data_IF_056405976524
#
_entry.id   IF_056405976524
#
_cell.length_a   1.000
_cell.length_b   1.000
_cell.length_c   1.000
_cell.angle_alpha   90.00
_cell.angle_beta   90.00
_cell.angle_gamma   90.00
#
_symmetry.space_group_name_H-M   'P 1'
#
loop_
_entity.id
_entity.type
_entity.pdbx_description
1 polymer ?
#
# COMPACT_ATOMS: atom_id res chain seq x y z
N UNK A 1 -29.97 -8.68 -27.67
CA UNK A 1 -28.57 -7.97 -27.63
C UNK A 1 -28.19 -7.49 -26.10
N UNK A 2 -27.24 -7.59 -25.91
CA UNK A 2 -26.58 -6.61 -24.34
C UNK A 2 -27.96 -5.96 -23.48
N UNK A 3 -28.33 -6.91 -22.40
CA UNK A 3 -29.10 -6.54 -20.79
C UNK A 3 -28.43 -7.35 -19.67
N UNK A 4 -27.47 -8.03 -19.87
CA UNK A 4 -26.76 -8.63 -18.80
C UNK A 4 -25.51 -9.14 -18.74
N UNK A 5 -24.34 -7.79 -18.59
CA UNK A 5 -23.37 -7.81 -17.91
C UNK A 5 -23.40 -6.90 -16.46
N UNK A 6 -24.02 -7.86 -15.89
CA UNK A 6 -23.88 -7.54 -14.21
C UNK A 6 -22.86 -7.19 -14.04
N UNK A 7 -22.26 -5.68 -13.25
CA UNK A 7 -20.97 -5.16 -12.96
C UNK A 7 -19.98 -6.24 -12.08
N UNK A 8 -19.41 -6.45 -12.37
CA UNK A 8 -17.84 -7.26 -11.71
C UNK A 8 -17.42 -5.72 -11.00
N UNK A 9 -17.78 -6.09 -9.56
CA UNK A 9 -16.85 -4.55 -9.01
C UNK A 9 -17.37 -3.84 -9.21
N UNK A 10 -18.17 -2.93 -9.75
CA UNK A 10 -18.56 -1.67 -9.72
C UNK A 10 -18.36 -0.32 -8.70
N UNK A 11 -18.74 -0.98 -7.38
CA UNK A 11 -18.48 -0.30 -5.96
C UNK A 11 -17.13 0.29 -6.05
N UNK A 12 -16.00 -0.56 -6.29
CA UNK A 12 -14.56 -0.26 -6.15
C UNK A 12 -14.24 0.26 -7.23
N UNK A 13 -15.18 0.16 -9.06
CA UNK A 13 -14.49 0.93 -9.54
C UNK A 13 -15.04 2.73 -9.67
N UNK A 14 -15.66 2.66 -9.16
CA UNK A 14 -16.43 4.35 -8.74
C UNK A 14 -16.09 4.84 -7.78
N UNK A 15 -15.03 4.55 -7.14
CA UNK A 15 -14.61 5.01 -5.75
C UNK A 15 -12.97 4.83 -6.04
N UNK A 16 -12.03 4.13 -6.77
CA UNK A 16 -11.15 4.02 -7.18
C UNK A 16 -11.01 5.75 -7.64
N UNK A 17 -9.92 6.49 -7.18
CA UNK A 17 -8.81 7.33 -8.25
C UNK A 17 -8.56 7.28 -9.27
N UNK A 18 -7.77 6.07 -9.38
CA UNK A 18 -6.86 5.80 -10.34
C UNK A 18 -7.06 4.05 -10.37
N UNK A 19 -7.17 3.41 -11.77
CA UNK A 19 -7.31 2.34 -12.37
C UNK A 19 -6.23 1.87 -13.17
N UNK A 20 -4.76 1.86 -13.09
CA UNK A 20 -3.32 1.36 -14.40
C UNK A 20 -3.32 0.00 -14.34
N UNK A 21 -3.25 0.18 -15.75
CA UNK A 21 -4.01 -0.03 -16.68
C UNK A 21 -5.42 -0.42 -16.86
N UNK A 22 -6.81 0.41 -17.30
CA UNK A 22 -7.69 0.19 -17.01
C UNK A 22 -8.42 -1.44 -17.89
N UNK A 23 -7.27 -0.82 -19.49
CA UNK A 23 -8.15 -1.97 -20.18
C UNK A 23 -7.80 -3.93 -19.45
N UNK A 24 -6.23 -3.42 -19.00
CA UNK A 24 -5.73 -4.62 -18.59
C UNK A 24 -6.97 -5.02 -17.30
N UNK A 25 -7.62 -4.53 -16.43
CA UNK A 25 -8.68 -4.83 -15.39
C UNK A 25 -9.69 -5.41 -16.07
N UNK A 26 -10.44 -4.62 -17.25
CA UNK A 26 -11.29 -5.70 -17.55
C UNK A 26 -10.93 -6.89 -18.31
N UNK A 27 -10.04 -7.41 -18.81
CA UNK A 27 -9.31 -8.69 -19.35
C UNK A 27 -9.50 -9.48 -17.95
N UNK A 28 -8.04 -8.96 -17.19
CA UNK A 28 -8.31 -9.89 -15.79
C UNK A 28 -9.79 -9.93 -14.87
N UNK A 29 -10.63 -9.47 -15.53
CA UNK A 29 -12.13 -9.71 -14.67
C UNK A 29 -13.15 -10.31 -15.80
N UNK A 30 -12.70 -10.98 -17.04
CA UNK A 30 -13.27 -11.27 -17.41
C UNK A 30 -12.37 -12.90 -17.82
N UNK A 31 -11.36 -12.84 -17.13
CA UNK A 31 -10.81 -14.14 -16.96
C UNK A 31 -11.38 -15.05 -15.82
N UNK A 32 -12.92 -14.62 -15.04
CA UNK A 32 -13.14 -15.62 -14.20
C UNK A 32 -12.27 -15.76 -12.91
N UNK A 33 -10.73 -15.80 -12.77
CA UNK A 33 -9.97 -16.43 -11.75
C UNK A 33 -10.15 -15.73 -10.64
N UNK A 34 -9.53 -16.31 -9.43
CA UNK A 34 -9.30 -15.94 -7.94
C UNK A 34 -8.40 -14.70 -7.89
N UNK A 35 -8.47 -13.76 -8.15
CA UNK A 35 -7.49 -12.34 -7.87
C UNK A 35 -6.56 -12.94 -6.25
N UNK A 36 -5.97 -12.09 -6.70
CA UNK A 36 -4.73 -11.95 -5.73
C UNK A 36 -4.80 -10.01 -5.54
N UNK A 37 -5.25 -9.94 -4.21
CA UNK A 37 -5.47 -8.70 -4.12
C UNK A 37 -4.29 -8.28 -3.04
N UNK A 38 -3.08 -7.06 -2.90
CA UNK A 38 -2.18 -7.07 -2.50
C UNK A 38 -2.96 -5.50 -1.95
N UNK A 39 -2.23 -5.25 -0.37
CA UNK A 39 -2.36 -4.32 0.62
C UNK A 39 -1.39 -4.31 1.53
N UNK A 40 -0.31 -3.56 1.49
CA UNK A 40 0.88 -3.63 2.01
C UNK A 40 0.49 -2.41 3.73
N UNK A 41 1.07 -3.24 4.36
CA UNK A 41 0.53 -2.30 5.66
C UNK A 41 2.09 -1.63 6.51
N UNK A 42 2.69 -0.61 6.85
CA UNK A 42 3.71 0.01 7.73
C UNK A 42 3.23 -0.28 9.23
N UNK A 43 3.11 -0.98 10.01
CA UNK A 43 3.03 -0.85 11.12
C UNK A 43 3.69 0.15 12.44
N UNK A 44 3.96 1.62 11.67
CA UNK A 44 4.27 2.84 12.38
C UNK A 44 3.85 3.17 14.14
N UNK A 45 2.57 2.56 14.55
CA UNK A 45 2.06 2.91 15.36
C UNK A 45 1.00 1.39 15.77
N UNK A 46 0.89 1.19 17.11
CA UNK A 46 0.23 -0.22 17.24
C UNK A 46 -1.56 0.12 17.04
N UNK A 47 -1.64 0.68 16.43
CA UNK A 47 -3.22 1.37 16.32
C UNK A 47 -3.60 1.19 14.59
N UNK A 48 -5.46 1.35 14.56
CA UNK A 48 -5.72 1.64 13.34
C UNK A 48 -6.52 2.89 12.96
N UNK A 49 -6.00 3.80 12.25
CA UNK A 49 -6.49 4.85 11.73
C UNK A 49 -8.33 4.71 10.68
N UNK A 50 -9.19 5.62 10.88
CA UNK A 50 -9.80 5.77 9.56
C UNK A 50 -9.50 5.79 8.11
N UNK A 51 -8.30 6.47 8.61
CA UNK A 51 -7.96 6.22 6.91
C UNK A 51 -7.41 5.26 6.56
N UNK A 52 -6.47 4.36 7.37
CA UNK A 52 -6.21 2.95 7.23
C UNK A 52 -7.70 2.41 6.95
N UNK A 53 -8.75 1.95 7.59
CA UNK A 53 -9.76 1.85 7.82
C UNK A 53 -10.34 1.60 6.35
N UNK A 54 -10.10 3.22 5.73
CA UNK A 54 -11.19 3.20 4.49
C UNK A 54 -10.45 2.66 3.41
N UNK A 55 -9.06 2.13 3.28
CA UNK A 55 -8.64 1.08 2.17
C UNK A 55 -9.00 -0.34 3.06
N UNK A 56 -8.81 -0.67 4.21
CA UNK A 56 -9.12 -2.29 4.58
C UNK A 56 -10.28 -2.42 4.13
N UNK A 57 -11.26 -1.54 4.04
CA UNK A 57 -12.47 -1.91 3.59
C UNK A 57 -12.74 -1.97 2.55
N UNK A 58 -12.00 -1.34 0.99
CA UNK A 58 -11.82 -1.24 -0.12
C UNK A 58 -11.10 -2.84 -0.45
N UNK A 59 -10.20 -3.80 0.44
CA UNK A 59 -9.56 -4.96 0.67
C UNK A 59 -10.67 -5.79 0.78
N UNK A 60 -11.48 -5.54 2.12
CA UNK A 60 -13.08 -6.60 2.49
C UNK A 60 -13.74 -6.66 1.36
N UNK A 61 -13.92 -5.36 0.12
CA UNK A 61 -14.87 -5.61 -0.57
C UNK A 61 -14.53 -6.69 -1.58
N UNK A 62 -13.02 -6.73 -2.09
CA UNK A 62 -12.74 -7.96 -3.35
C UNK A 62 -12.96 -9.37 -2.30
N UNK A 63 -12.63 -8.98 -1.22
CA UNK A 63 -13.33 -10.55 -0.58
C UNK A 63 -14.71 -11.08 -0.65
N UNK A 64 -15.04 -9.73 -0.08
CA UNK A 64 -16.93 -10.24 -0.78
C UNK A 64 -17.53 -10.38 -2.68
N UNK A 65 -16.38 -10.32 -3.21
CA UNK A 65 -16.38 -10.52 -4.87
C UNK A 65 -15.94 -11.95 -4.87
N UNK A 66 -15.62 -12.63 -3.62
CA UNK A 66 -14.69 -14.00 -3.65
C UNK A 66 -13.28 -14.29 -4.29
N UNK A 67 -12.12 -12.95 -3.81
CA UNK A 67 -10.98 -12.61 -4.16
C UNK A 67 -10.30 -12.62 -3.18
N UNK A 68 -8.67 -13.27 -3.12
CA UNK A 68 -8.02 -13.08 -2.32
C UNK A 68 -7.40 -11.86 -1.70
N UNK A 69 -7.51 -11.76 -0.48
CA UNK A 69 -7.17 -10.38 0.45
C UNK A 69 -5.48 -10.76 0.63
N UNK A 70 -4.66 -10.63 0.08
CA UNK A 70 -3.23 -10.56 0.75
C UNK A 70 -2.45 -9.45 1.43
N UNK A 71 -2.56 -9.30 2.79
CA UNK A 71 -2.28 -8.20 3.82
C UNK A 71 -0.57 -8.62 4.03
N UNK A 72 0.10 -7.42 3.36
CA UNK A 72 1.44 -7.63 4.19
C UNK A 72 1.95 -6.50 4.99
N UNK A 73 2.51 -7.38 6.12
CA UNK A 73 3.04 -5.90 6.84
C UNK A 73 4.32 -6.27 6.79
N UNK A 74 4.52 -4.60 6.65
CA UNK A 74 5.97 -3.95 6.04
C UNK A 74 6.71 -3.41 7.26
N UNK A 75 7.10 -5.06 8.08
CA UNK A 75 8.05 -4.86 9.11
C UNK A 75 9.62 -4.41 8.64
N UNK A 76 9.97 -5.03 7.77
CA UNK A 76 11.31 -4.49 6.49
C UNK A 76 10.78 -3.03 6.12
N UNK A 77 10.23 -2.72 5.79
CA UNK A 77 9.93 -1.16 4.88
C UNK A 77 9.62 -0.30 5.79
N UNK A 78 9.29 -0.97 7.13
CA UNK A 78 9.09 0.08 7.98
C UNK A 78 10.12 1.02 8.71
N UNK A 79 11.05 -0.22 8.30
CA UNK A 79 13.05 0.30 9.12
C UNK A 79 13.59 1.43 8.33
N UNK A 80 12.74 1.14 6.57
CA UNK A 80 13.64 2.08 5.74
C UNK A 80 12.51 3.29 5.86
N UNK A 81 11.37 3.65 6.19
CA UNK A 81 10.68 4.29 5.90
C UNK A 81 10.29 4.89 4.63
N UNK A 82 8.64 5.05 4.61
CA UNK A 82 8.11 5.27 3.13
C UNK A 82 8.15 7.23 3.06
N UNK A 83 8.77 7.35 2.05
CA UNK A 83 8.73 8.85 1.58
C UNK A 83 7.64 9.74 1.37
N UNK A 84 6.34 8.29 0.37
CA UNK A 84 5.18 8.87 -0.18
C UNK A 84 4.82 10.22 0.67
N UNK A 85 4.53 11.04 -0.19
CA UNK A 85 3.85 12.50 0.30
C UNK A 85 3.94 13.13 1.46
N UNK A 86 5.85 13.00 1.88
CA UNK A 86 6.25 13.48 3.13
C UNK A 86 7.08 14.24 2.78
N UNK A 87 7.09 15.73 3.56
CA UNK A 87 8.51 16.81 3.13
C UNK A 87 9.93 16.05 4.01
N UNK A 88 9.97 15.75 4.81
CA UNK A 88 11.09 15.24 6.11
C UNK A 88 11.23 14.39 5.90
N UNK A 89 12.66 13.27 6.06
CA UNK A 89 12.83 11.67 6.07
C UNK A 89 12.43 11.70 7.36
N UNK A 90 12.00 10.51 7.60
CA UNK A 90 11.08 9.87 8.49
C UNK A 90 12.25 9.36 9.55
N UNK A 91 12.24 9.29 10.64
CA UNK A 91 12.65 8.58 11.88
C UNK A 91 13.17 6.84 11.94
N UNK A 92 14.44 7.01 11.56
CA UNK A 92 13.98 5.45 11.97
C UNK A 92 13.76 4.67 12.96
N UNK A 93 12.84 3.42 13.12
CA UNK A 93 12.28 2.41 13.93
C UNK A 93 12.86 1.44 14.58
N UNK A 94 12.68 1.11 15.59
CA UNK A 94 13.51 -0.17 16.05
C UNK A 94 12.97 -1.21 15.60
N UNK A 95 13.58 -2.51 15.28
CA UNK A 95 12.39 -3.64 15.06
C UNK A 95 11.55 -4.27 16.14
N UNK A 96 12.12 -4.27 17.52
CA UNK A 96 11.01 -4.35 18.14
C UNK A 96 10.22 -3.41 18.27
N UNK A 97 10.09 -2.60 18.10
CA UNK A 97 8.90 -1.38 18.21
C UNK A 97 8.21 -1.48 17.09
N UNK A 98 8.74 -2.12 15.79
CA UNK A 98 7.92 -2.45 15.05
C UNK A 98 7.10 -3.98 14.81
N UNK A 99 7.73 -4.77 15.28
CA UNK A 99 7.05 -6.07 16.09
C UNK A 99 5.55 -5.82 16.49
N UNK A 100 6.03 -5.01 17.68
CA UNK A 100 4.22 -5.11 19.05
C UNK A 100 4.23 -3.85 17.96
N UNK A 101 4.11 -2.57 17.18
CA UNK A 101 3.38 -2.56 16.26
C UNK A 101 2.35 -3.67 15.84
N UNK A 102 3.03 -4.47 15.05
CA UNK A 102 2.82 -5.38 14.25
C UNK A 102 1.45 -6.29 14.92
N UNK A 103 2.20 -6.51 16.11
CA UNK A 103 0.68 -7.08 17.24
C UNK A 103 -0.26 -6.43 17.56
N UNK A 104 -0.11 -5.31 17.73
CA UNK A 104 -1.23 -4.39 18.12
C UNK A 104 -2.24 -4.20 16.69
N UNK A 105 -2.04 -4.11 15.73
CA UNK A 105 -2.41 -3.62 14.81
C UNK A 105 -3.02 -4.82 13.87
N UNK A 106 -2.56 -6.37 14.09
CA UNK A 106 -3.11 -7.39 13.54
C UNK A 106 -4.73 -7.93 13.94
N UNK A 107 -4.94 -8.01 14.87
CA UNK A 107 -6.13 -8.23 15.82
C UNK A 107 -7.38 -7.26 15.46
N UNK A 108 -7.06 -5.92 15.32
CA UNK A 108 -7.77 -4.54 14.60
C UNK A 108 -8.12 -4.86 12.89
N UNK A 109 -7.00 -5.43 12.51
CA UNK A 109 -7.35 -5.75 10.99
C UNK A 109 -7.75 -6.76 10.96
N UNK A 110 -8.14 -7.93 11.25
CA UNK A 110 -8.44 -9.26 11.10
C UNK A 110 -10.19 -9.35 11.51
N UNK A 111 -10.45 -8.30 12.43
CA UNK A 111 -12.05 -8.06 12.75
C UNK A 111 -12.35 -6.79 11.10
N UNK A 112 -11.80 -6.72 10.74
CA UNK A 112 -11.92 -6.10 9.58
C UNK A 112 -12.29 -6.83 8.49
N UNK A 113 -11.35 -7.35 7.69
CA UNK A 113 -10.86 -8.80 6.96
C UNK A 113 -11.89 -10.30 6.92
N UNK A 114 -12.42 -10.98 6.07
CA UNK A 114 -12.47 -12.22 6.32
C UNK A 114 -11.81 -13.43 6.29
N UNK A 115 -11.38 -14.17 7.60
CA UNK A 115 -10.39 -15.03 7.58
C UNK A 115 -10.51 -16.05 6.43
N UNK A 116 -11.60 -16.42 6.05
CA UNK A 116 -11.76 -17.30 4.82
C UNK A 116 -10.93 -17.64 3.15
N UNK A 117 -10.94 -16.23 3.01
CA UNK A 117 -9.85 -15.55 2.13
C UNK A 117 -9.22 -14.47 2.23
N UNK A 118 -8.41 -14.46 3.20
CA UNK A 118 -7.14 -13.81 3.97
C UNK A 118 -6.00 -14.49 4.13
N UNK A 119 -5.08 -14.08 3.10
CA UNK A 119 -3.29 -14.76 3.79
C UNK A 119 -2.80 -12.96 4.26
N UNK A 120 -2.27 -13.22 5.30
CA UNK A 120 -1.11 -12.11 6.08
C UNK A 120 0.27 -12.92 6.02
N UNK A 121 0.87 -12.02 5.68
CA UNK A 121 2.86 -11.99 5.39
C UNK A 121 3.59 -11.21 6.40
N UNK A 122 4.21 -11.51 6.12
CA UNK A 122 5.50 -10.48 6.69
C UNK A 122 6.93 -10.10 5.36
N UNK A 123 6.47 -8.82 4.84
CA UNK A 123 8.05 -8.76 3.98
C UNK A 123 9.32 -9.16 4.58
N UNK A 124 9.45 -8.74 5.85
CA UNK A 124 10.71 -9.63 6.40
C UNK A 124 11.16 -11.04 5.90
N UNK A 125 10.23 -11.72 5.63
CA UNK A 125 9.99 -13.21 4.95
C UNK A 125 11.35 -13.09 3.68
N UNK A 126 11.06 -12.17 3.09
CA UNK A 126 11.79 -12.02 2.04
C UNK A 126 12.57 -11.10 1.58
N UNK A 127 12.07 -9.94 1.64
CA UNK A 127 13.24 -8.92 2.04
C UNK A 127 14.31 -9.03 2.80
N UNK A 128 14.87 -9.72 3.95
CA UNK A 128 16.04 -9.73 4.81
C UNK A 128 16.12 -10.99 4.37
N UNK A 129 16.34 -11.31 3.20
CA UNK A 129 17.17 -12.71 2.61
C UNK A 129 17.56 -12.20 1.20
N UNK A 130 17.36 -10.95 0.63
CA UNK A 130 18.31 -10.66 -0.69
C UNK A 130 19.53 -10.22 0.22
N UNK A 131 19.96 -10.95 -1.22
CA UNK A 131 21.73 -10.70 -1.35
C UNK A 131 21.87 -9.40 -1.91
N UNK A 132 23.11 -9.38 -2.00
CA UNK A 132 23.71 -7.93 -2.52
C UNK A 132 23.33 -7.82 -3.89
N UNK A 133 23.24 -8.63 -4.70
CA UNK A 133 23.11 -9.25 -6.11
C UNK A 133 21.83 -8.90 -6.49
N UNK A 134 20.66 -9.21 -5.95
CA UNK A 134 19.46 -9.34 -5.60
C UNK A 134 19.03 -7.79 -5.12
N UNK A 135 19.54 -7.19 -4.66
CA UNK A 135 19.85 -5.53 -4.84
C UNK A 135 20.25 -4.62 -5.83
N UNK A 136 21.41 -5.30 -6.44
CA UNK A 136 22.00 -5.04 -7.72
C UNK A 136 20.64 -4.95 -8.74
N UNK A 137 20.28 -5.95 -8.70
CA UNK A 137 19.19 -6.43 -10.15
C UNK A 137 18.22 -5.65 -9.88
N UNK A 138 17.43 -5.45 -8.60
CA UNK A 138 16.42 -4.55 -8.28
C UNK A 138 16.82 -3.39 -8.74
N UNK A 139 17.92 -2.59 -8.09
CA UNK A 139 18.35 -1.20 -8.03
C UNK A 139 18.15 -1.15 -10.00
N UNK A 140 18.70 -1.98 -10.68
CA UNK A 140 18.84 -1.59 -12.01
C UNK A 140 17.48 -1.70 -12.79
N UNK A 141 16.10 -2.22 -12.28
CA UNK A 141 14.90 -2.09 -12.96
C UNK A 141 14.50 -0.73 -13.02
N UNK A 142 15.02 0.38 -12.16
CA UNK A 142 14.65 1.66 -12.53
C UNK A 142 15.76 2.86 -12.20
N UNK A 143 15.63 4.17 -12.95
CA UNK A 143 16.53 5.24 -13.38
C UNK A 143 16.38 6.15 -11.69
N UNK A 144 17.77 6.74 -11.56
CA UNK A 144 17.17 7.93 -11.01
C UNK A 144 16.59 8.95 -11.25
N UNK A 145 16.60 9.33 -12.66
CA UNK A 145 15.31 10.08 -13.71
C UNK A 145 13.66 9.80 -12.90
N UNK A 146 13.72 8.31 -13.06
CA UNK A 146 12.55 7.92 -12.75
C UNK A 146 11.89 8.22 -11.39
N UNK A 147 13.16 7.86 -10.51
CA UNK A 147 12.53 8.04 -9.10
C UNK A 147 12.17 9.69 -8.77
N UNK A 148 12.79 10.56 -9.25
CA UNK A 148 12.53 12.01 -9.02
C UNK A 148 11.41 12.51 -10.04
N UNK A 149 10.50 11.47 -11.12
CA UNK A 149 9.47 11.78 -11.41
C UNK A 149 9.01 12.09 -10.19
N UNK A 150 8.72 11.30 -9.22
CA UNK A 150 8.09 11.46 -7.88
C UNK A 150 8.14 12.93 -7.20
N UNK A 151 6.58 12.78 -6.95
CA UNK A 151 5.95 14.34 -6.38
C UNK A 151 7.51 14.82 -5.12
N UNK A 152 7.12 14.36 -4.64
CA UNK A 152 7.87 14.22 -3.01
C UNK A 152 9.42 13.95 -2.99
N UNK A 153 10.12 13.23 -4.18
CA UNK A 153 11.49 13.46 -4.55
C UNK A 153 11.75 15.15 -5.18
N UNK A 154 11.38 15.02 -5.99
CA UNK A 154 11.04 16.36 -7.10
C UNK A 154 11.07 17.73 -6.08
N UNK A 155 9.98 17.47 -5.30
CA UNK A 155 10.06 18.86 -4.63
C UNK A 155 11.14 18.81 -3.80
N UNK A 156 11.61 18.01 -2.84
CA UNK A 156 12.77 17.90 -1.81
C UNK A 156 13.70 18.48 -2.23
N UNK A 157 14.47 17.82 -3.56
CA UNK A 157 15.48 17.95 -4.18
C UNK A 157 15.30 19.50 -4.53
N UNK A 158 14.39 20.30 -5.48
CA UNK A 158 14.05 21.85 -5.30
C UNK A 158 14.45 22.63 -3.92
N UNK A 159 14.15 22.44 -3.01
CA UNK A 159 13.73 23.00 -2.10
C UNK A 159 15.14 22.13 -1.44
N UNK A 160 16.38 21.69 -1.61
CA UNK A 160 17.19 21.54 -1.29
C UNK A 160 17.31 20.67 -0.28
N UNK A 161 16.65 20.10 0.78
CA UNK A 161 16.06 19.18 1.44
C UNK A 161 16.81 17.94 1.55
N UNK A 162 17.35 17.25 2.32
CA UNK A 162 18.38 16.19 2.34
C UNK A 162 17.17 15.00 1.93
N UNK A 163 17.82 14.12 1.26
CA UNK A 163 16.83 12.68 0.78
C UNK A 163 18.33 11.65 0.94
N UNK A 164 17.36 10.94 1.87
CA UNK A 164 18.51 9.63 1.61
C UNK A 164 18.68 8.78 0.38
N UNK A 165 19.70 7.93 0.69
CA UNK A 165 19.82 6.95 -0.49
C UNK A 165 18.90 6.01 -0.17
N UNK A 166 18.96 5.48 1.07
CA UNK A 166 18.05 4.62 1.66
C UNK A 166 16.35 4.57 1.53
N UNK A 167 16.17 6.09 1.21
CA UNK A 167 14.50 6.18 0.95
C UNK A 167 14.20 5.99 -0.61
N UNK A 168 15.24 5.82 -1.68
CA UNK A 168 15.18 5.14 -2.54
C UNK A 168 15.14 3.59 -2.94
N UNK A 169 15.65 2.92 -1.81
CA UNK A 169 15.33 1.48 -1.82
C UNK A 169 13.63 1.42 -1.74
N UNK A 170 12.84 2.14 -0.65
CA UNK A 170 12.08 1.39 -0.18
C UNK A 170 10.39 1.57 -1.61
N UNK A 171 10.79 1.96 -2.77
CA UNK A 171 9.76 2.09 -3.81
C UNK A 171 10.37 0.34 -4.37
N UNK A 172 11.74 0.09 -4.29
CA UNK A 172 11.92 -1.24 -4.97
C UNK A 172 11.46 -2.41 -4.01
N UNK A 173 11.52 -2.22 -2.36
CA UNK A 173 11.55 -3.37 -1.75
C UNK A 173 10.00 -3.08 -1.91
N UNK A 174 8.51 -2.14 -1.71
CA UNK A 174 7.53 -2.17 -2.22
C UNK A 174 7.23 -3.08 -3.26
N UNK A 175 7.44 -2.73 -4.54
CA UNK A 175 7.56 -3.46 -5.72
C UNK A 175 8.03 -4.97 -5.42
N UNK A 176 9.48 -5.30 -5.19
CA UNK A 176 9.42 -6.28 -4.96
C UNK A 176 8.72 -7.73 -4.13
N UNK A 177 8.10 -7.19 -2.93
CA UNK A 177 6.60 -7.47 -2.24
C UNK A 177 5.60 -8.17 -3.19
N UNK A 178 5.28 -7.30 -4.43
CA UNK A 178 4.07 -8.01 -5.43
C UNK A 178 4.67 -8.99 -6.76
N UNK A 179 6.56 -9.19 -6.62
CA UNK A 179 7.00 -10.29 -7.13
C UNK A 179 6.50 -11.41 -6.18
N UNK A 180 6.82 -12.10 -4.79
CA UNK A 180 6.90 -12.37 -3.68
C UNK A 180 5.87 -12.98 -3.44
N UNK A 181 4.38 -12.12 -3.66
CA UNK A 181 3.06 -12.58 -3.56
C UNK A 181 2.48 -12.90 -4.69
N UNK A 182 3.06 -13.00 -5.71
CA UNK A 182 1.90 -12.65 -7.14
C UNK A 182 1.25 -11.99 -7.59
N UNK A 183 1.34 -10.79 -6.87
CA UNK A 183 -0.41 -9.61 -7.11
C UNK A 183 -0.80 -9.43 -8.14
N UNK A 184 -2.36 -9.75 -8.28
CA UNK A 184 -2.87 -9.82 -9.75
C UNK A 184 -3.59 -7.78 -9.66
N UNK A 185 -3.75 -7.23 -8.40
CA UNK A 185 -4.21 -6.12 -7.78
C UNK A 185 -3.69 -5.61 -7.05
N UNK A 186 -2.51 -4.36 -7.10
CA UNK A 186 -2.33 -3.73 -5.67
C UNK A 186 -2.91 -2.66 -5.62
N UNK A 187 -3.27 -2.76 -4.35
CA UNK A 187 -4.38 -1.18 -3.79
C UNK A 187 -3.53 -0.60 -2.52
N UNK A 188 -3.97 1.31 -3.10
CA UNK A 188 -3.52 1.44 -1.80
C UNK A 188 -4.01 3.04 -1.84
N UNK A 189 -3.63 4.25 -1.23
CA UNK A 189 -3.99 5.27 -1.07
C UNK A 189 -3.61 6.34 -1.96
N UNK A 190 -3.87 7.37 -2.74
CA UNK A 190 -3.89 8.19 -4.00
C UNK A 190 -2.79 8.13 -3.77
N UNK A 191 -1.74 8.55 -2.95
CA UNK A 191 -0.41 8.86 -2.38
C UNK A 191 0.77 7.84 -2.89
N UNK A 192 0.38 6.88 -3.13
CA UNK A 192 1.01 5.35 -3.47
C UNK A 192 0.90 5.24 -4.98
N UNK A 193 0.56 5.94 -5.56
CA UNK A 193 0.36 5.05 -7.25
C UNK A 193 1.06 5.42 -8.19
N UNK A 194 2.53 5.66 -7.58
CA UNK A 194 3.62 5.76 -8.55
C UNK A 194 4.59 4.45 -8.23
N UNK A 195 4.43 3.91 -6.30
CA UNK A 195 5.28 2.97 -6.13
C UNK A 195 4.35 2.18 -6.70
N UNK A 196 3.29 1.82 -6.75
CA UNK A 196 1.85 0.73 -7.24
C UNK A 196 2.38 0.75 -8.77
N UNK A 197 3.03 1.43 -9.56
CA UNK A 197 3.20 1.46 -10.94
C UNK A 197 4.96 1.07 -11.05
N UNK A 198 5.47 1.23 -10.10
CA UNK A 198 6.88 0.70 -9.88
C UNK A 198 7.07 -0.82 -9.51
N UNK A 199 6.33 -1.69 -8.86
CA UNK A 199 5.51 -2.59 -8.61
C UNK A 199 5.14 -3.58 -10.32
N UNK A 200 4.23 -2.91 -10.57
CA UNK A 200 4.24 -3.59 -12.15
C UNK A 200 5.70 -3.59 -13.19
N UNK A 201 6.10 -2.34 -13.09
CA UNK A 201 7.20 -2.79 -13.93
C UNK A 201 8.73 -4.25 -13.60
N UNK A 202 8.48 -3.60 -11.99
CA UNK A 202 9.48 -5.00 -11.31
C UNK A 202 8.73 -6.45 -11.59
N UNK A 203 7.21 -6.45 -11.37
CA UNK A 203 6.77 -8.05 -11.84
C UNK A 203 7.02 -8.31 -13.34
N UNK A 204 7.45 -7.11 -14.32
CA UNK A 204 7.31 -7.61 -15.43
C UNK A 204 8.89 -7.90 -15.86
N UNK A 205 9.96 -7.34 -14.96
CA UNK A 205 11.37 -8.17 -15.18
C UNK A 205 11.91 -9.18 -14.21
N UNK A 206 10.67 -9.46 -13.45
CA UNK A 206 10.70 -11.15 -12.76
C UNK A 206 9.77 -12.19 -13.68
N UNK A 207 9.52 -11.93 -15.31
CA UNK A 207 8.31 -12.59 -16.27
C UNK A 207 6.82 -13.04 -15.39
N UNK A 208 6.88 -12.39 -14.61
CA UNK A 208 5.26 -12.08 -13.78
C UNK A 208 3.80 -11.49 -14.87
N UNK A 209 2.50 -11.58 -14.99
CA UNK A 209 1.64 -10.84 -14.89
C UNK A 209 1.97 -9.35 -14.07
N UNK A 210 2.27 -8.13 -14.88
CA UNK A 210 1.92 -7.22 -13.91
C UNK A 210 0.48 -6.47 -13.39
N UNK A 211 0.57 -6.32 -12.05
CA UNK A 211 -0.35 -6.79 -11.12
C UNK A 211 -1.57 -4.59 -11.64
N UNK A 212 -2.76 -5.50 -11.39
CA UNK A 212 -3.22 -3.82 -11.38
C UNK A 212 -2.91 -2.95 -10.82
N UNK A 213 -2.68 -1.59 -10.75
CA UNK A 213 -2.56 -0.57 -9.68
C UNK A 213 -3.58 0.22 -9.51
N UNK A 214 -4.48 0.20 -8.35
CA UNK A 214 -5.79 0.85 -8.45
C UNK A 214 -5.75 1.41 -6.90
N UNK A 215 -5.71 2.84 -6.68
CA UNK A 215 -5.92 3.83 -6.04
C UNK A 215 -7.33 4.30 -5.40
N UNK A 216 -7.24 4.68 -3.91
CA UNK A 216 -8.20 5.45 -3.51
C UNK A 216 -7.99 6.57 -3.03
N UNK A 217 -9.17 7.22 -2.94
CA UNK A 217 -8.88 8.89 -1.92
C UNK A 217 -8.56 8.78 -0.79
N UNK A 218 -7.64 9.34 -0.16
CA UNK A 218 -7.21 9.95 1.54
C UNK A 218 -7.69 10.60 2.10
N UNK A 219 -8.61 9.62 3.05
CA UNK A 219 -8.67 10.69 4.25
C UNK A 219 -8.48 11.56 4.51
N UNK A 220 -8.89 12.83 4.83
CA UNK A 220 -8.55 14.00 5.33
C UNK A 220 -8.89 13.89 6.65
N UNK A 221 -7.73 14.41 7.95
CA UNK A 221 -7.82 14.41 9.17
C UNK A 221 -8.72 15.47 9.79
N UNK A 222 -8.54 15.34 11.19
CA UNK A 222 -9.45 16.22 11.52
C UNK A 222 -9.08 17.91 11.94
N UNK A 223 -7.81 17.68 11.24
CA UNK A 223 -7.63 19.50 10.85
C UNK A 223 -8.34 19.60 9.47
N UNK A 224 -8.76 19.30 8.89
CA UNK A 224 -9.89 19.54 8.06
C UNK A 224 -9.02 19.86 6.47
N UNK A 225 -7.43 19.23 6.26
CA UNK A 225 -6.29 19.96 5.41
C UNK A 225 -5.75 18.65 4.83
N UNK A 226 -4.76 18.16 5.31
CA UNK A 226 -3.81 16.81 5.64
C UNK A 226 -4.15 16.24 5.31
N UNK A 227 -3.82 14.95 4.76
CA UNK A 227 -4.07 13.72 5.06
C UNK A 227 -4.00 13.00 6.37
N UNK A 228 -4.94 12.43 7.09
CA UNK A 228 -5.13 11.23 7.73
C UNK A 228 -3.93 10.88 8.64
N UNK A 229 -3.21 10.98 9.42
CA UNK A 229 -2.18 10.54 10.34
C UNK A 229 -1.85 10.21 11.45
N UNK A 230 -0.98 9.80 11.89
CA UNK A 230 -0.61 9.58 13.25
C UNK A 230 0.46 10.10 13.68
N UNK A 231 1.45 10.32 12.37
CA UNK A 231 2.72 11.18 13.02
C UNK A 231 2.58 13.08 12.82
N UNK A 232 0.69 13.29 12.09
CA UNK A 232 0.30 14.60 12.05
C UNK A 232 -0.29 15.13 13.43
N UNK A 233 -0.86 13.91 14.31
CA UNK A 233 -1.58 13.67 15.07
C UNK A 233 -3.13 14.21 14.72
N UNK A 234 -3.72 14.18 13.75
CA UNK A 234 -4.83 15.06 12.64
C UNK A 234 -5.59 13.44 12.82
N UNK A 235 -5.93 12.46 13.80
CA UNK A 235 -6.71 11.04 13.45
C UNK A 235 -7.49 10.55 14.46
N UNK A 236 -8.56 9.82 13.87
CA UNK A 236 -9.06 9.24 14.86
C UNK A 236 -8.79 7.54 14.82
N UNK A 237 -8.50 7.07 15.73
CA UNK A 237 -8.64 5.27 16.07
C UNK A 237 -9.77 5.15 15.77
N UNK A 238 -9.85 3.80 15.14
CA UNK A 238 -10.68 3.01 15.39
C UNK A 238 -11.47 2.24 16.42
N UNK A 239 -10.30 2.31 17.24
CA UNK A 239 -10.72 1.97 18.87
C UNK A 239 -11.08 2.87 19.57
N UNK A 240 -11.26 4.07 18.88
CA UNK A 240 -11.51 5.38 20.51
C UNK A 240 -13.28 4.91 20.24
N UNK A 241 -13.76 5.55 21.61
CA UNK A 241 -14.73 5.72 22.05
C UNK A 241 -15.56 6.84 21.40
N UNK A 242 -17.06 6.45 21.08
CA UNK A 242 -17.66 7.85 20.59
C UNK A 242 -17.55 8.96 21.67
N UNK A 243 -16.79 9.04 22.56
CA UNK A 243 -16.54 10.20 23.03
C UNK A 243 -15.57 10.68 22.58
N UNK A 244 -14.25 9.88 22.77
CA UNK A 244 -13.17 10.15 22.93
C UNK A 244 -12.97 10.82 21.13
N UNK A 245 -13.77 10.17 20.05
CA UNK A 245 -13.55 10.26 18.80
C UNK A 245 -14.03 11.91 18.37
N UNK A 246 -15.53 12.02 19.38
CA UNK A 246 -16.11 13.31 18.89
C UNK A 246 -15.18 14.61 19.70
N UNK A 247 -14.39 14.48 20.83
CA UNK A 247 -13.20 15.41 21.17
C UNK A 247 -12.69 15.60 20.19
N UNK A 248 -12.08 14.84 19.11
CA UNK A 248 -11.00 15.09 18.23
C UNK A 248 -11.98 15.49 16.93
N UNK A 249 -13.35 15.81 16.59
CA UNK A 249 -13.80 16.58 15.33
C UNK A 249 -14.06 17.62 16.17
#
# INVERSE_FOLDING_TARGET
MEIYTGLIMEYLIERATNINPKDDLEKLLKSKKNLRVKLGVDPTAPDVTLGWYAILRMLRKFQDYGHTAVLILGEFTAQVGDPSGKSETRKVMGENEIDDNAKGVLPIIKNILNENNLEIVSNKDWLSKLTIQDMMELASKTTLAQMMERDDFSKRFNDNSPISLLEFFYPLYQGYDSVAVKADIEIGGNDQLWNLMLGREIQKSYDLSPQIAMTFPLLVGTDGSKKMSQSLNNYISISDTLKTSLEKL
#
